data_IF_811173717154
#
_entry.id   IF_811173717154
#
_cell.length_a   1.000
_cell.length_b   1.000
_cell.length_c   1.000
_cell.angle_alpha   90.00
_cell.angle_beta   90.00
_cell.angle_gamma   90.00
#
_symmetry.space_group_name_H-M   'P 1'
#
loop_
_entity.id
_entity.type
_entity.pdbx_description
1 polymer ?
#
# COMPACT_ATOMS: atom_id res chain seq x y z
N UNK A 1 14.69 2.95 -8.08
CA UNK A 1 13.61 1.98 -8.73
C UNK A 1 12.48 2.96 -8.25
N UNK A 2 11.02 3.01 -9.62
CA UNK A 2 9.94 3.50 -9.38
C UNK A 2 8.75 2.81 -8.54
N UNK A 3 8.55 3.78 -7.51
CA UNK A 3 7.59 3.21 -6.59
C UNK A 3 6.24 3.81 -5.94
N UNK A 4 5.39 2.76 -6.96
CA UNK A 4 3.97 3.39 -6.37
C UNK A 4 3.43 2.61 -5.67
N UNK A 5 2.87 3.81 -4.21
CA UNK A 5 1.90 3.85 -3.30
C UNK A 5 0.83 3.91 -3.04
N UNK A 6 -0.14 3.07 -2.24
CA UNK A 6 -1.64 2.88 -2.56
C UNK A 6 -1.95 2.16 -1.21
N UNK A 7 -3.11 2.21 -0.91
CA UNK A 7 -3.83 1.29 0.02
C UNK A 7 -5.36 1.30 0.24
N UNK A 8 -6.57 0.92 0.72
CA UNK A 8 -7.69 0.49 1.08
C UNK A 8 -8.32 1.38 1.94
N UNK A 9 -7.88 2.21 2.47
CA UNK A 9 -7.77 2.37 4.11
C UNK A 9 -8.42 4.34 3.22
N UNK A 10 -7.39 5.01 2.64
CA UNK A 10 -7.74 5.81 2.01
C UNK A 10 -6.22 6.93 2.11
N UNK A 11 -6.38 8.11 1.25
CA UNK A 11 -4.70 8.97 1.16
C UNK A 11 -4.60 9.53 2.42
N UNK A 12 -5.41 9.78 2.92
CA UNK A 12 -5.05 10.36 4.86
C UNK A 12 -5.00 9.49 5.75
N UNK A 13 -4.95 8.11 5.12
CA UNK A 13 -4.75 6.76 6.40
C UNK A 13 -3.25 6.79 7.00
N UNK A 14 -3.26 6.87 8.04
CA UNK A 14 -2.32 7.23 9.01
C UNK A 14 -1.64 6.19 8.77
N UNK A 15 -1.45 4.84 8.66
CA UNK A 15 -0.51 3.51 8.35
C UNK A 15 -0.05 3.97 6.37
N UNK A 16 -0.67 5.03 5.59
CA UNK A 16 -0.60 5.05 4.23
C UNK A 16 0.49 6.20 4.63
N UNK A 17 0.13 7.40 5.49
CA UNK A 17 1.10 8.43 5.78
C UNK A 17 2.13 7.92 6.18
N UNK A 18 2.53 7.12 7.28
CA UNK A 18 3.62 6.40 8.02
C UNK A 18 4.41 6.01 6.61
N UNK A 19 3.73 5.10 6.01
CA UNK A 19 4.86 4.23 5.09
C UNK A 19 5.02 5.51 3.63
N UNK A 20 4.52 6.17 3.76
CA UNK A 20 5.12 7.20 2.62
C UNK A 20 6.12 7.81 3.38
N UNK A 21 6.18 8.54 4.70
CA UNK A 21 6.95 9.08 5.33
C UNK A 21 8.85 8.04 5.41
N UNK A 22 8.27 7.06 5.10
CA UNK A 22 9.39 5.87 5.66
C UNK A 22 10.09 5.87 4.35
N UNK A 23 8.96 5.49 3.00
CA UNK A 23 9.90 5.52 2.12
C UNK A 23 10.72 6.75 0.85
N UNK A 24 10.00 8.31 1.62
CA UNK A 24 10.33 9.17 1.14
C UNK A 24 11.58 9.58 0.70
N UNK A 25 12.20 9.68 2.03
CA UNK A 25 13.93 9.52 2.00
C UNK A 25 14.83 8.61 1.54
N UNK A 26 14.14 7.59 1.20
CA UNK A 26 15.11 6.50 0.45
C UNK A 26 15.86 6.82 -1.08
N UNK A 27 17.62 6.84 -1.10
CA UNK A 27 17.68 7.16 -2.32
C UNK A 27 17.79 5.78 -3.17
N UNK A 28 17.56 6.33 -4.46
CA UNK A 28 17.45 5.43 -5.86
C UNK A 28 15.92 4.80 -5.78
N UNK A 29 15.08 5.72 -4.49
CA UNK A 29 13.53 5.25 -5.07
C UNK A 29 12.73 6.56 -5.58
N UNK A 30 12.03 6.75 -6.49
CA UNK A 30 11.19 7.63 -6.74
C UNK A 30 10.21 7.32 -6.41
N UNK A 31 9.04 7.92 -5.78
CA UNK A 31 7.93 7.74 -4.96
C UNK A 31 6.29 8.20 -5.37
N UNK A 32 5.73 7.54 -6.01
CA UNK A 32 4.41 8.07 -6.09
C UNK A 32 3.19 7.77 -5.18
N UNK A 33 2.07 8.47 -4.92
CA UNK A 33 1.19 8.00 -4.43
C UNK A 33 -0.80 8.16 -4.90
N UNK A 34 -1.07 7.18 -5.27
CA UNK A 34 -2.37 7.02 -5.48
C UNK A 34 -3.53 6.18 -4.73
N UNK A 35 -4.52 7.18 -4.41
CA UNK A 35 -4.96 6.23 -3.27
C UNK A 35 -6.51 6.53 -3.15
N UNK A 36 -7.82 6.07 -2.49
CA UNK A 36 -9.04 5.67 -2.54
C UNK A 36 -8.97 7.90 -1.40
N UNK A 37 -10.44 8.22 -1.92
CA UNK A 37 -10.85 9.40 -1.50
C UNK A 37 -11.04 9.13 -0.16
N UNK A 38 -11.18 7.81 0.43
CA UNK A 38 -11.69 7.45 1.82
C UNK A 38 -11.62 5.96 1.73
N UNK A 39 -11.91 5.66 2.81
CA UNK A 39 -12.05 4.20 3.24
C UNK A 39 -12.89 3.31 2.28
N UNK A 40 -12.22 2.44 1.40
CA UNK A 40 -12.45 1.60 0.63
C UNK A 40 -12.07 -0.40 1.08
N UNK A 41 -11.96 -0.65 2.61
CA UNK A 41 -12.12 -1.32 2.84
C UNK A 41 -12.94 -2.42 2.50
N UNK A 42 -12.70 -3.85 2.30
CA UNK A 42 -13.46 -5.06 1.97
C UNK A 42 -13.91 -5.39 0.46
N UNK A 43 -13.71 -4.37 0.05
CA UNK A 43 -14.14 -3.57 -1.77
C UNK A 43 -13.43 -4.90 -2.70
N UNK A 44 -12.53 -5.88 -1.86
CA UNK A 44 -12.07 -7.29 -2.75
C UNK A 44 -11.25 -6.29 -4.04
N UNK A 45 -11.49 -7.63 -5.34
CA UNK A 45 -10.54 -6.81 -6.38
C UNK A 45 -11.32 -6.09 -7.14
N UNK A 46 -12.68 -5.14 -7.10
CA UNK A 46 -13.33 -4.57 -7.96
C UNK A 46 -12.46 -3.91 -8.86
N UNK A 47 -12.78 -3.21 -10.41
CA UNK A 47 -12.54 -2.25 -10.80
C UNK A 47 -13.88 -1.91 -11.36
N UNK A 48 -13.44 -0.65 -11.46
CA UNK A 48 -14.69 0.70 -11.80
C UNK A 48 -14.29 0.77 -13.70
N UNK A 49 -15.72 0.04 -14.12
CA UNK A 49 -15.79 -0.04 -15.81
C UNK A 49 -16.68 0.47 -15.91
N UNK A 50 -17.99 1.11 -14.89
CA UNK A 50 -19.55 1.35 -15.85
C UNK A 50 -19.37 3.29 -15.44
N UNK A 51 -18.52 4.10 -15.31
CA UNK A 51 -18.54 5.03 -15.16
C UNK A 51 -17.23 5.88 -15.19
N UNK A 52 -17.15 7.22 -15.13
CA UNK A 52 -15.56 7.52 -15.09
C UNK A 52 -15.33 7.79 -13.65
N UNK A 53 -13.95 7.99 -13.71
CA UNK A 53 -13.22 8.17 -12.07
C UNK A 53 -13.04 9.61 -11.97
N UNK A 54 -12.85 10.04 -10.69
CA UNK A 54 -12.35 11.24 -10.80
C UNK A 54 -11.38 11.47 -9.60
N UNK A 55 -10.30 11.98 -9.95
CA UNK A 55 -8.99 12.44 -9.46
C UNK A 55 -9.07 13.79 -8.75
N UNK A 56 -8.05 14.17 -7.99
CA UNK A 56 -7.62 14.91 -6.91
C UNK A 56 -6.13 14.84 -6.96
N UNK A 57 -5.29 15.78 -7.18
CA UNK A 57 -4.45 16.17 -6.46
C UNK A 57 -4.61 16.58 -4.99
N UNK A 58 -4.09 16.05 -3.87
CA UNK A 58 -3.35 15.95 -2.74
C UNK A 58 -2.36 16.94 -2.44
N UNK A 59 -1.96 17.87 -1.54
CA UNK A 59 -0.91 18.65 -1.05
C UNK A 59 -0.85 17.89 0.07
N UNK A 60 0.67 17.29 0.87
CA UNK A 60 0.73 16.27 1.57
C UNK A 60 1.85 17.69 3.06
N UNK A 61 1.64 18.49 2.70
CA UNK A 61 2.07 19.46 3.18
C UNK A 61 3.97 19.71 3.42
N UNK A 62 4.38 18.82 2.45
CA UNK A 62 5.83 18.58 2.81
C UNK A 62 7.11 18.72 1.59
N UNK A 63 6.02 19.19 0.31
CA UNK A 63 6.32 19.60 -0.93
C UNK A 63 6.48 18.60 -1.88
N UNK A 64 5.18 17.54 -1.41
CA UNK A 64 5.18 15.79 -2.02
C UNK A 64 3.71 16.70 -2.20
N UNK A 65 3.13 15.48 -3.41
CA UNK A 65 1.60 15.65 -4.15
C UNK A 65 1.43 14.10 -4.49
N UNK A 66 0.36 13.84 -3.89
CA UNK A 66 -0.71 12.48 -4.29
C UNK A 66 -1.57 12.60 -4.58
N UNK A 67 -2.52 11.80 -5.52
CA UNK A 67 -3.55 11.65 -6.09
C UNK A 67 -4.58 10.50 -5.55
N UNK A 68 -5.51 11.55 -5.02
CA UNK A 68 -6.83 10.44 -4.51
C UNK A 68 -7.90 10.77 -5.82
N UNK A 69 -8.48 9.56 -5.43
CA UNK A 69 -9.65 8.63 -6.26
C UNK A 69 -10.84 8.71 -5.93
N UNK A 70 -12.41 8.31 -6.22
CA UNK A 70 -13.40 7.98 -5.61
C UNK A 70 -13.69 6.38 -6.36
N UNK A 71 -12.13 6.00 -6.82
CA UNK A 71 -12.28 4.61 -7.13
C UNK A 71 -12.12 3.66 -6.33
N UNK A 72 -11.44 2.37 -6.52
CA UNK A 72 -10.78 1.61 -5.85
C UNK A 72 -9.23 1.35 -5.89
N UNK A 73 -8.75 0.60 -4.52
CA UNK A 73 -7.51 0.43 -4.64
C UNK A 73 -7.04 -0.28 -5.94
N UNK A 74 -7.44 -1.25 -6.55
CA UNK A 74 -7.26 -1.50 -7.84
C UNK A 74 -7.72 -0.64 -8.84
N UNK A 75 -8.24 0.32 -8.85
CA UNK A 75 -8.55 1.46 -9.60
C UNK A 75 -7.29 2.41 -10.00
N UNK A 76 -6.54 2.26 -8.49
CA UNK A 76 -5.51 3.40 -7.97
C UNK A 76 -4.23 2.68 -8.90
N UNK A 77 -4.00 1.66 -8.63
CA UNK A 77 -2.49 0.88 -9.47
C UNK A 77 -3.47 0.85 -11.08
N UNK A 78 -4.23 1.09 -11.49
CA UNK A 78 -4.48 1.15 -12.96
C UNK A 78 -4.33 2.51 -13.44
N UNK A 79 -4.51 2.70 -12.59
CA UNK A 79 -4.63 4.82 -13.17
C UNK A 79 -2.94 5.44 -13.22
N UNK A 80 -2.05 4.73 -12.59
CA UNK A 80 -0.50 4.79 -12.68
C UNK A 80 -0.29 4.48 -13.92
N UNK A 81 -0.54 2.61 -14.46
CA UNK A 81 -0.08 2.06 -15.55
C UNK A 81 -0.61 2.73 -16.63
N UNK A 82 -1.83 3.82 -16.88
CA UNK A 82 -2.55 4.40 -17.39
C UNK A 82 -1.91 5.65 -17.84
N UNK A 83 -1.32 6.15 -16.80
CA UNK A 83 -0.46 7.63 -17.14
C UNK A 83 -1.11 8.73 -16.66
N UNK A 84 -1.50 8.37 -15.46
CA UNK A 84 -2.07 9.33 -14.39
C UNK A 84 -1.17 10.31 -14.40
N UNK A 85 0.58 9.92 -13.71
CA UNK A 85 1.63 10.87 -13.65
C UNK A 85 2.54 10.86 -14.87
N UNK A 86 3.09 11.46 -15.69
CA UNK A 86 3.60 11.82 -16.43
C UNK A 86 5.15 11.24 -16.38
N UNK A 87 5.56 10.65 -17.12
CA UNK A 87 6.76 10.02 -17.13
C UNK A 87 7.20 9.21 -16.24
N UNK A 88 5.91 8.89 -15.28
CA UNK A 88 6.54 7.42 -14.16
C UNK A 88 5.90 6.39 -14.93
N UNK A 89 7.06 5.33 -14.42
CA UNK A 89 6.02 4.02 -15.09
C UNK A 89 6.26 3.33 -13.58
N UNK A 90 5.30 2.41 -12.89
CA UNK A 90 5.70 1.45 -11.59
C UNK A 90 6.50 0.53 -12.40
N UNK A 91 7.49 0.76 -10.89
CA UNK A 91 8.56 -0.93 -11.01
C UNK A 91 8.26 -1.96 -9.85
N UNK A 92 7.38 -1.27 -9.11
CA UNK A 92 6.93 -1.93 -7.83
C UNK A 92 5.83 -1.35 -7.21
N UNK A 93 4.37 -2.06 -6.63
CA UNK A 93 3.63 -1.35 -6.02
C UNK A 93 3.77 -1.91 -4.55
N UNK A 94 3.11 -1.09 -3.65
CA UNK A 94 3.47 -1.06 -2.38
C UNK A 94 2.01 -0.55 -1.44
N UNK A 95 1.13 -1.75 -1.32
CA UNK A 95 -0.23 -1.66 -0.67
C UNK A 95 -0.30 -1.53 0.95
N UNK A 96 -0.56 -0.53 1.13
CA UNK A 96 -0.67 -0.78 2.92
C UNK A 96 -0.02 0.89 3.66
N UNK A 97 0.06 0.77 4.69
CA UNK A 97 -0.35 -0.13 5.76
C UNK A 97 -1.94 -0.30 6.22
N UNK A 98 -2.07 -1.58 5.88
CA UNK A 98 -3.60 -1.84 6.58
C UNK A 98 -3.99 -1.99 7.75
N UNK A 99 -5.25 -1.26 8.11
CA UNK A 99 -5.32 -1.86 9.82
C UNK A 99 -5.96 -3.24 10.22
N UNK A 100 -5.13 -4.11 11.12
CA UNK A 100 -5.41 -5.35 10.96
C UNK A 100 -5.15 -6.18 9.94
N UNK A 101 -4.44 -7.23 10.43
CA UNK A 101 -4.24 -8.50 9.37
C UNK A 101 -4.94 -9.29 8.54
N UNK A 102 -4.08 -9.39 7.21
CA UNK A 102 -4.65 -10.02 5.64
C UNK A 102 -4.02 -11.19 6.10
N UNK A 103 -4.22 -12.48 6.87
CA UNK A 103 -4.13 -13.58 7.03
C UNK A 103 -5.52 -15.21 6.63
N UNK A 104 -4.59 -15.76 5.78
CA UNK A 104 -5.78 -16.95 5.42
C UNK A 104 -6.61 -16.86 4.04
N UNK A 105 -7.87 -17.00 4.43
CA UNK A 105 -8.79 -16.62 3.72
C UNK A 105 -8.90 -15.56 3.48
N UNK A 106 -8.63 -14.35 4.36
CA UNK A 106 -9.31 -12.87 4.42
C UNK A 106 -8.59 -12.70 3.28
N UNK A 107 -7.58 -12.63 2.90
CA UNK A 107 -6.67 -12.45 1.61
C UNK A 107 -7.31 -11.78 0.53
N UNK A 108 -8.51 -13.08 0.05
CA UNK A 108 -9.60 -13.01 -1.03
C UNK A 108 -10.35 -12.09 -0.92
N UNK A 109 -10.91 -10.89 -0.11
CA UNK A 109 -11.36 -10.20 0.09
C UNK A 109 -10.65 -9.04 0.40
N UNK A 110 -9.54 -8.60 0.96
CA UNK A 110 -8.56 -7.40 1.13
C UNK A 110 -8.81 -6.85 0.12
N UNK A 111 -8.68 -4.84 0.43
CA UNK A 111 -8.58 -4.32 -0.63
C UNK A 111 -6.89 -4.14 -0.51
N UNK A 112 -6.34 -4.33 0.27
CA UNK A 112 -4.79 -4.07 0.21
C UNK A 112 -4.30 -4.86 -0.57
N UNK A 113 -4.50 -6.14 -0.12
CA UNK A 113 -3.48 -7.04 -1.19
C UNK A 113 -4.18 -7.27 -2.35
N UNK A 114 -5.64 -6.79 -2.62
CA UNK A 114 -5.98 -6.76 -4.15
C UNK A 114 -4.91 -5.97 -5.14
N UNK A 115 -4.92 -4.51 -4.22
CA UNK A 115 -3.71 -3.46 -4.92
C UNK A 115 -2.29 -4.35 -5.55
N UNK A 116 -1.91 -5.20 -4.28
CA UNK A 116 -0.45 -5.68 -4.83
C UNK A 116 -0.78 -7.22 -5.74
N UNK A 117 -2.03 -7.27 -5.67
CA UNK A 117 -2.30 -8.63 -6.75
C UNK A 117 -2.12 -8.22 -8.05
N UNK A 118 -2.90 -6.67 -8.35
CA UNK A 118 -2.98 -5.92 -9.63
C UNK A 118 -1.77 -5.93 -10.08
N UNK A 119 -0.90 -5.34 -9.40
CA UNK A 119 0.36 -5.24 -9.77
C UNK A 119 0.70 -6.60 -10.44
N UNK A 120 0.76 -7.68 -9.90
CA UNK A 120 1.02 -8.62 -10.74
C UNK A 120 0.26 -9.17 -11.98
N UNK A 121 -0.47 -8.87 -12.32
CA UNK A 121 -1.36 -8.98 -13.25
C UNK A 121 -0.85 -7.68 -14.36
N UNK A 122 -0.29 -6.88 -13.69
CA UNK A 122 0.39 -5.81 -15.00
C UNK A 122 2.31 -6.45 -14.86
N UNK A 123 2.16 -7.05 -14.01
CA UNK A 123 3.46 -8.05 -15.02
C UNK A 123 4.84 -7.50 -13.96
N UNK A 124 4.11 -6.77 -12.66
CA UNK A 124 4.85 -5.97 -11.59
C UNK A 124 5.15 -6.27 -10.37
N UNK A 125 5.98 -6.81 -9.37
CA UNK A 125 6.29 -7.22 -8.45
C UNK A 125 5.24 -6.26 -7.15
N UNK A 126 4.80 -7.20 -6.27
CA UNK A 126 3.50 -6.45 -5.41
C UNK A 126 3.84 -6.11 -4.03
N UNK A 127 3.59 -5.73 -3.27
CA UNK A 127 4.18 -5.74 -1.44
C UNK A 127 2.54 -5.07 -1.01
N UNK A 128 1.78 -6.34 -0.22
CA UNK A 128 1.05 -5.81 0.56
C UNK A 128 1.73 -5.73 1.95
N UNK A 129 1.18 -4.90 2.65
CA UNK A 129 1.26 -4.44 4.42
C UNK A 129 0.08 -4.22 5.48
N UNK A 130 -0.60 -4.92 6.49
CA UNK A 130 -0.87 -5.37 7.04
C UNK A 130 -0.35 -5.28 8.94
N UNK A 131 -1.10 -4.33 9.85
CA UNK A 131 -0.39 -4.38 11.05
C UNK A 131 -1.32 -4.74 11.81
N UNK A 132 -1.31 -5.96 13.01
CA UNK A 132 -1.91 -6.20 13.95
C UNK A 132 -2.67 -5.15 15.11
N UNK A 133 -3.29 -4.73 15.65
CA UNK A 133 -3.34 -4.09 16.94
C UNK A 133 -2.54 -4.41 17.92
N UNK A 134 -2.31 -3.37 18.25
CA UNK A 134 -1.50 -3.49 19.58
C UNK A 134 -2.37 -4.24 21.22
N UNK A 135 -3.17 -3.81 20.72
CA UNK A 135 -4.34 -4.88 22.04
C UNK A 135 -4.26 -6.45 21.66
N UNK A 136 -3.53 -7.02 20.66
CA UNK A 136 -3.41 -8.23 20.36
C UNK A 136 -4.84 -8.75 19.82
N UNK A 137 -6.29 -8.38 20.02
CA UNK A 137 -7.18 -8.80 19.73
C UNK A 137 -7.38 -8.99 17.87
N UNK A 138 -8.31 -9.13 17.72
CA UNK A 138 -9.21 -8.81 16.40
C UNK A 138 -10.06 -7.96 16.02
N UNK A 139 -9.78 -6.58 17.51
CA UNK A 139 -10.80 -5.83 18.17
C UNK A 139 -10.69 -4.03 17.13
N UNK A 140 -11.63 -4.25 16.09
CA UNK A 140 -11.89 -3.46 15.36
C UNK A 140 -12.16 -1.99 16.29
N UNK A 141 -12.16 -2.51 17.93
CA UNK A 141 -12.67 -1.39 18.58
C UNK A 141 -11.60 -0.02 18.47
N UNK A 142 -12.28 1.53 18.28
CA UNK A 142 -11.42 2.27 18.47
C UNK A 142 -11.23 2.60 19.70
N UNK A 143 -9.74 2.59 20.62
CA UNK A 143 -9.33 2.58 21.53
C UNK A 143 -7.61 1.72 21.84
N UNK A 144 -7.25 0.50 21.40
CA UNK A 144 -5.83 0.26 20.93
C UNK A 144 -4.99 0.87 19.74
N UNK A 145 -4.12 1.76 20.38
CA UNK A 145 -3.28 2.71 19.58
C UNK A 145 -2.85 1.79 18.28
N UNK A 146 -2.86 1.99 17.04
CA UNK A 146 -2.29 1.41 15.99
C UNK A 146 -0.50 2.52 16.01
N UNK A 147 0.31 2.10 16.26
CA UNK A 147 1.72 2.38 16.14
C UNK A 147 2.44 1.58 14.85
N UNK A 148 2.25 2.21 13.32
CA UNK A 148 2.84 2.27 12.04
C UNK A 148 4.94 2.24 11.95
N UNK A 149 5.01 2.50 13.22
CA UNK A 149 6.00 2.77 12.66
C UNK A 149 7.38 1.20 12.30
N UNK A 150 6.77 0.49 13.07
CA UNK A 150 7.72 -1.09 13.20
C UNK A 150 7.36 -0.84 11.19
N UNK A 151 6.50 -1.57 11.21
CA UNK A 151 5.84 -1.82 9.90
C UNK A 151 6.36 -0.93 8.55
N UNK A 152 6.35 0.16 9.08
CA UNK A 152 6.59 1.31 7.82
C UNK A 152 8.02 1.14 7.94
N UNK A 153 9.45 1.15 8.78
CA UNK A 153 10.85 0.90 8.73
C UNK A 153 10.52 -0.40 8.43
N UNK A 154 10.37 -1.52 8.58
CA UNK A 154 10.42 -2.80 8.18
C UNK A 154 9.94 -2.65 6.47
N UNK A 155 8.91 -2.20 6.21
CA UNK A 155 8.85 -2.12 4.34
C UNK A 155 9.40 -1.27 3.83
N UNK A 156 9.99 -0.42 3.98
CA UNK A 156 11.17 0.77 3.68
C UNK A 156 12.38 0.18 3.68
N UNK A 157 12.87 -0.56 4.51
CA UNK A 157 14.47 -1.59 4.50
C UNK A 157 14.32 -2.78 3.33
N UNK A 158 13.02 -3.31 3.35
CA UNK A 158 12.75 -4.41 2.40
C UNK A 158 12.96 -3.69 0.86
N UNK A 159 12.14 -2.73 0.72
CA UNK A 159 12.02 -1.91 -0.54
C UNK A 159 13.47 -1.11 -1.21
N UNK A 160 14.51 -0.75 0.03
CA UNK A 160 15.61 -0.64 -0.54
C UNK A 160 16.48 -1.88 -0.61
N UNK A 161 16.45 -2.89 -0.32
CA UNK A 161 17.09 -3.82 -0.44
C UNK A 161 16.48 -4.61 -1.95
N UNK A 162 15.05 -4.30 -2.28
CA UNK A 162 15.13 -4.90 -3.57
C UNK A 162 15.78 -4.05 -4.68
N UNK A 163 16.42 -2.73 -4.58
CA UNK A 163 17.49 -2.29 -5.53
C UNK A 163 18.63 -3.27 -6.39
N UNK A 164 19.32 -3.54 -5.11
CA UNK A 164 19.93 -5.00 -5.19
C UNK A 164 19.56 -5.95 -5.14
N UNK A 165 18.30 -6.47 -4.98
CA UNK A 165 18.15 -8.41 -4.79
C UNK A 165 16.29 -7.94 -5.18
N UNK A 166 16.37 -8.08 -7.17
CA UNK A 166 15.13 -7.78 -7.41
C UNK A 166 14.16 -9.12 -6.97
N UNK A 167 12.80 -9.08 -6.96
CA UNK A 167 11.82 -9.96 -6.83
C UNK A 167 12.04 -10.40 -8.10
N UNK A 168 11.46 -11.99 -8.22
CA UNK A 168 10.66 -12.23 -9.34
C UNK A 168 9.83 -11.32 -10.07
N UNK A 169 9.90 -11.27 -11.69
CA UNK A 169 8.27 -11.05 -12.52
C UNK A 169 7.13 -12.10 -11.50
N UNK A 170 5.95 -11.07 -11.19
CA UNK A 170 4.87 -11.93 -10.05
C UNK A 170 4.63 -12.33 -9.38
N UNK A 171 5.71 -11.57 -8.19
CA UNK A 171 6.03 -12.04 -7.13
C UNK A 171 5.41 -11.44 -6.35
N UNK A 172 4.40 -11.67 -4.85
CA UNK A 172 3.60 -10.79 -4.30
C UNK A 172 4.05 -11.08 -2.92
N UNK A 173 4.20 -10.13 -2.01
CA UNK A 173 4.88 -10.62 -0.80
C UNK A 173 3.91 -9.95 0.34
N UNK A 174 3.06 -10.77 1.21
CA UNK A 174 1.70 -10.50 1.96
C UNK A 174 2.53 -10.64 3.53
N UNK A 175 2.48 -9.17 4.11
CA UNK A 175 3.42 -8.91 5.30
C UNK A 175 2.52 -8.76 6.12
N UNK A 176 2.54 -9.35 7.55
CA UNK A 176 1.85 -9.08 8.44
C UNK A 176 2.57 -8.96 9.58
N UNK A 177 2.64 -7.44 9.87
CA UNK A 177 3.25 -6.90 11.67
C UNK A 177 2.30 -7.39 12.60
N UNK A 178 2.91 -7.76 13.28
CA UNK A 178 2.24 -7.69 15.05
C UNK A 178 2.24 -6.05 15.92
N UNK A 179 1.50 -6.31 16.03
CA UNK A 179 1.42 -4.96 17.16
C UNK A 179 2.39 -4.98 18.38
N UNK A 180 2.64 -6.23 18.43
CA UNK A 180 4.22 -5.97 19.52
C UNK A 180 5.61 -6.25 18.79
N UNK A 181 6.68 -5.77 19.59
CA UNK A 181 7.77 -6.21 19.33
C UNK A 181 8.07 -7.15 18.76
N UNK A 182 8.23 -6.97 17.29
CA UNK A 182 8.87 -8.48 16.57
C UNK A 182 10.42 -8.63 17.08
N UNK A 183 10.52 -10.04 17.09
CA UNK A 183 11.85 -10.91 17.25
C UNK A 183 12.19 -11.06 16.05
N UNK A 184 11.85 -11.72 15.04
CA UNK A 184 12.19 -12.42 14.01
C UNK A 184 11.42 -12.19 12.63
N UNK A 185 11.80 -12.52 11.73
CA UNK A 185 10.74 -12.58 10.16
C UNK A 185 10.90 -13.84 9.93
N UNK A 186 9.71 -14.52 9.54
CA UNK A 186 9.09 -15.90 8.96
C UNK A 186 8.57 -16.06 7.74
N UNK A 187 9.09 -16.64 7.03
CA UNK A 187 8.51 -17.14 5.62
C UNK A 187 7.95 -18.14 5.43
#
# INVERSE_FOLDING_TARGET
MRVLLTNDDGIEAAGLQALRRALLPLRGIELAVIAPDGNRSAMARSITTRRPLWVQEVDFGDGTVGYATDGTPVDCVRLARLGLIEGFEAELVVSGINHGSNLGDDITYSGTVAAALEAIVLGLPGIAVSQQSVAGELDFTSGAGFDFKTAASFTARLVAELEDVPLPEGTLLNINVPGCQPNGVEV
#
